data_IF_476278702871
#
_entry.id   IF_476278702871
#
_cell.length_a   1.000
_cell.length_b   1.000
_cell.length_c   1.000
_cell.angle_alpha   90.00
_cell.angle_beta   90.00
_cell.angle_gamma   90.00
#
_symmetry.space_group_name_H-M   'P 1'
#
loop_
_entity.id
_entity.type
_entity.pdbx_description
1 polymer ?
#
# COMPACT_ATOMS: atom_id res chain seq x y z
N UNK A 1 66.65 37.12 58.54
CA UNK A 1 65.49 37.66 58.89
C UNK A 1 65.86 38.64 58.83
N UNK A 2 65.38 39.65 57.83
CA UNK A 2 65.67 41.33 57.64
C UNK A 2 65.15 41.91 59.14
N UNK A 3 66.06 42.10 60.00
CA UNK A 3 65.22 42.72 61.16
C UNK A 3 64.96 44.14 61.06
N UNK A 4 64.06 44.25 60.82
CA UNK A 4 63.22 45.54 60.90
C UNK A 4 63.11 46.04 62.38
N UNK A 5 63.92 47.57 62.72
CA UNK A 5 63.81 48.57 63.57
C UNK A 5 64.74 47.57 64.67
N UNK A 6 65.59 48.97 64.74
CA UNK A 6 66.45 49.47 65.52
C UNK A 6 67.19 50.94 65.59
N UNK A 7 66.51 51.06 66.65
CA UNK A 7 66.20 52.32 67.02
C UNK A 7 67.73 53.15 66.94
N UNK A 8 67.93 54.17 66.01
CA UNK A 8 69.58 54.75 65.79
C UNK A 8 69.38 56.02 66.28
N UNK A 9 70.06 56.75 66.83
CA UNK A 9 70.52 58.04 66.98
C UNK A 9 70.65 58.90 65.79
N UNK A 10 69.96 59.50 65.83
CA UNK A 10 69.91 60.59 64.19
C UNK A 10 70.17 62.20 64.63
N UNK A 11 71.69 62.34 63.96
CA UNK A 11 71.73 63.99 64.25
C UNK A 11 71.93 64.57 63.31
N UNK A 12 70.76 65.54 62.85
CA UNK A 12 70.41 65.98 61.02
C UNK A 12 71.45 67.18 60.98
N UNK A 13 72.13 67.67 61.88
CA UNK A 13 72.98 69.17 61.75
C UNK A 13 74.71 68.17 61.35
N UNK A 14 74.98 67.03 61.77
CA UNK A 14 76.00 66.06 61.34
C UNK A 14 76.05 65.64 60.32
N UNK A 15 74.40 65.37 59.81
CA UNK A 15 74.19 64.34 58.63
C UNK A 15 74.50 62.86 59.03
N UNK A 16 74.24 62.21 60.49
CA UNK A 16 74.79 61.60 60.69
C UNK A 16 73.70 60.53 61.47
N UNK A 17 73.76 59.19 61.52
CA UNK A 17 73.05 57.93 61.68
C UNK A 17 74.38 57.41 62.43
N UNK A 18 73.97 57.56 64.36
CA UNK A 18 74.65 56.32 65.16
C UNK A 18 74.37 55.27 65.60
N UNK A 19 74.87 53.92 65.18
CA UNK A 19 74.12 52.30 65.19
C UNK A 19 75.29 52.10 66.60
N UNK A 20 75.82 53.10 67.09
CA UNK A 20 76.52 52.39 68.19
C UNK A 20 76.22 51.69 69.19
N UNK A 21 74.45 52.01 69.78
CA UNK A 21 74.10 50.95 70.21
C UNK A 21 73.21 49.72 69.59
N UNK A 22 73.77 49.24 68.74
CA UNK A 22 73.58 48.01 68.03
C UNK A 22 75.13 46.97 68.11
N UNK A 23 75.02 46.08 68.69
CA UNK A 23 76.06 44.92 68.93
C UNK A 23 76.14 44.40 67.77
N UNK A 24 77.83 44.53 67.24
CA UNK A 24 77.97 43.74 65.88
C UNK A 24 77.53 44.27 64.25
N UNK A 25 77.38 45.86 64.55
CA UNK A 25 76.98 46.80 63.40
C UNK A 25 77.90 46.62 62.32
N UNK A 26 77.44 45.89 61.55
CA UNK A 26 78.59 45.96 60.04
C UNK A 26 78.02 47.23 59.06
N UNK A 27 78.41 47.70 58.65
CA UNK A 27 78.14 49.25 57.25
C UNK A 27 76.84 48.68 56.45
N UNK A 28 78.31 47.15 55.44
CA UNK A 28 77.84 46.81 54.50
C UNK A 28 76.78 45.91 54.32
N UNK A 29 75.72 45.85 55.50
CA UNK A 29 74.81 44.43 55.90
C UNK A 29 73.02 45.90 55.80
N UNK A 30 73.86 47.13 55.64
CA UNK A 30 72.66 48.07 56.03
C UNK A 30 72.06 47.69 54.37
N UNK A 31 70.56 47.64 55.03
CA UNK A 31 69.91 47.92 53.37
C UNK A 31 68.96 49.07 52.91
N UNK A 32 68.60 49.75 53.91
CA UNK A 32 68.00 50.81 54.15
C UNK A 32 68.07 52.07 55.18
N UNK A 33 67.54 53.16 55.21
CA UNK A 33 67.38 53.76 56.39
C UNK A 33 66.12 54.68 55.95
N UNK A 34 65.42 55.12 56.88
CA UNK A 34 64.16 55.94 56.70
C UNK A 34 63.69 56.40 57.75
N UNK A 35 63.62 57.87 57.38
CA UNK A 35 62.93 58.89 58.40
C UNK A 35 61.43 58.24 58.52
N UNK A 36 60.73 57.88 59.05
CA UNK A 36 59.56 57.60 60.15
C UNK A 36 58.84 58.63 59.85
N UNK A 37 59.49 59.65 60.68
CA UNK A 37 58.41 60.88 60.86
C UNK A 37 58.04 61.90 59.41
N UNK A 38 59.44 62.13 58.73
CA UNK A 38 59.03 62.80 57.79
C UNK A 38 59.07 62.06 56.38
N UNK A 39 58.70 60.79 56.63
CA UNK A 39 58.30 60.19 55.30
C UNK A 39 59.67 59.96 54.14
N UNK A 40 60.60 59.95 54.18
CA UNK A 40 62.13 60.56 53.40
C UNK A 40 63.47 58.92 53.66
N UNK A 41 63.39 58.85 52.89
CA UNK A 41 64.17 57.82 52.65
C UNK A 41 65.76 58.60 52.42
N UNK A 42 66.72 58.24 53.64
CA UNK A 42 68.03 59.03 53.91
C UNK A 42 68.78 58.51 53.09
N UNK A 43 69.49 56.70 53.66
CA UNK A 43 69.90 55.63 52.79
C UNK A 43 69.18 54.56 51.83
N UNK A 44 69.61 54.59 50.64
CA UNK A 44 69.46 53.12 49.63
C UNK A 44 70.46 53.33 49.05
N UNK A 45 71.51 52.05 48.72
CA UNK A 45 72.53 52.23 48.33
C UNK A 45 72.22 52.01 46.47
N UNK A 46 70.88 51.47 46.23
CA UNK A 46 70.53 52.12 44.57
C UNK A 46 70.10 53.10 44.19
N UNK A 47 69.86 54.24 44.89
CA UNK A 47 69.60 55.59 44.72
C UNK A 47 70.80 56.47 44.37
N UNK A 48 70.84 57.38 43.52
CA UNK A 48 71.86 58.41 43.37
C UNK A 48 71.43 59.20 44.72
N UNK A 49 72.77 59.70 45.11
CA UNK A 49 72.58 60.94 46.17
C UNK A 49 72.12 60.33 47.37
N UNK A 50 71.65 59.00 47.75
CA UNK A 50 71.05 58.29 48.99
C UNK A 50 72.55 57.14 49.61
N UNK A 51 73.66 57.76 49.15
CA UNK A 51 74.28 56.86 49.88
C UNK A 51 75.16 57.09 51.03
N UNK A 52 76.46 56.80 51.44
CA UNK A 52 77.31 56.90 52.37
C UNK A 52 78.24 57.50 52.16
N UNK A 53 78.39 58.75 52.96
CA UNK A 53 79.44 60.29 52.64
C UNK A 53 81.39 59.40 53.20
N UNK A 54 80.43 59.05 54.37
CA UNK A 54 81.83 58.73 55.13
C UNK A 54 81.48 57.59 56.34
N UNK A 55 82.60 56.95 56.85
CA UNK A 55 82.26 55.99 57.87
C UNK A 55 83.04 56.19 59.23
N UNK A 56 82.98 56.43 60.51
CA UNK A 56 83.54 56.54 61.74
C UNK A 56 83.08 55.37 62.98
N UNK A 57 83.51 54.78 63.08
CA UNK A 57 83.10 53.70 64.04
C UNK A 57 81.73 52.71 63.41
N UNK A 58 80.98 52.97 64.29
CA UNK A 58 79.39 52.86 64.06
C UNK A 58 78.47 53.63 63.54
N UNK A 59 79.12 55.52 63.51
CA UNK A 59 78.40 56.14 62.99
C UNK A 59 78.39 56.52 61.57
N UNK A 60 77.38 56.50 60.77
CA UNK A 60 77.29 56.67 59.55
C UNK A 60 77.06 58.18 59.16
N UNK A 61 77.76 58.91 57.87
CA UNK A 61 77.64 60.07 57.16
C UNK A 61 76.82 59.89 56.21
N UNK A 62 76.10 60.43 56.39
CA UNK A 62 74.82 60.50 54.86
C UNK A 62 74.94 61.11 53.80
N UNK A 63 74.74 60.56 52.25
CA UNK A 63 74.94 61.55 51.33
C UNK A 63 73.67 62.03 51.17
N UNK A 64 72.35 61.95 51.50
CA UNK A 64 71.35 62.86 52.15
C UNK A 64 71.36 63.94 52.09
N UNK A 65 71.00 64.84 51.23
CA UNK A 65 70.62 66.29 52.16
C UNK A 65 69.49 66.01 53.33
N UNK A 66 70.12 66.27 54.91
CA UNK A 66 68.88 66.04 55.92
C UNK A 66 68.87 67.43 56.33
N UNK A 67 68.99 68.28 55.86
CA UNK A 67 68.92 69.66 56.79
C UNK A 67 66.97 70.12 57.09
N UNK A 68 66.51 69.39 56.37
CA UNK A 68 64.95 69.80 56.71
C UNK A 68 64.70 68.35 58.17
N UNK A 69 65.35 67.51 58.50
CA UNK A 69 65.09 66.82 59.42
C UNK A 69 65.27 67.50 60.95
N UNK A 70 64.45 66.61 61.82
CA UNK A 70 64.61 67.13 63.24
C UNK A 70 65.40 66.02 64.27
N UNK A 71 65.59 66.47 65.12
CA UNK A 71 66.96 65.41 66.21
C UNK A 71 65.79 64.21 66.74
N UNK A 72 64.56 64.90 66.79
CA UNK A 72 63.19 63.96 67.32
C UNK A 72 62.67 63.26 66.71
N UNK A 73 63.27 63.30 65.02
CA UNK A 73 62.96 62.34 64.41
C UNK A 73 63.00 60.46 63.94
N UNK A 74 61.82 59.86 63.73
CA UNK A 74 62.20 58.87 63.86
C UNK A 74 62.79 58.13 62.69
N UNK A 75 64.14 57.41 62.85
CA UNK A 75 64.96 56.57 61.92
C UNK A 75 64.84 55.22 62.21
N UNK A 76 64.19 54.63 60.71
CA UNK A 76 64.26 53.32 61.00
C UNK A 76 65.42 52.44 60.45
N UNK A 77 66.63 51.95 60.28
CA UNK A 77 67.48 51.07 59.72
C UNK A 77 66.95 49.45 59.48
N UNK A 78 67.08 49.49 58.02
CA UNK A 78 66.78 47.97 57.91
C UNK A 78 68.11 47.48 57.49
N UNK A 79 68.33 46.52 58.40
CA UNK A 79 69.83 45.56 58.45
C UNK A 79 69.73 44.42 58.34
N UNK A 80 70.90 43.60 57.94
CA UNK A 80 70.72 42.26 57.43
C UNK A 80 71.87 41.81 58.73
N UNK A 81 71.16 41.43 59.84
CA UNK A 81 72.00 40.57 60.91
C UNK A 81 72.66 39.25 60.42
N UNK A 82 73.00 38.76 59.06
CA UNK A 82 73.90 37.78 58.81
C UNK A 82 73.60 36.80 59.40
N UNK A 83 72.59 36.22 60.41
CA UNK A 83 72.64 35.84 61.51
C UNK A 83 71.32 34.84 61.12
N UNK A 84 70.38 34.90 60.81
CA UNK A 84 69.26 33.88 60.00
C UNK A 84 69.09 34.18 58.62
N UNK A 85 69.85 33.22 58.06
CA UNK A 85 69.26 32.51 56.40
C UNK A 85 67.40 32.48 56.67
N UNK A 86 66.93 33.50 55.40
CA UNK A 86 65.54 33.24 55.53
C UNK A 86 64.99 31.80 55.51
N UNK A 87 64.67 31.07 56.56
CA UNK A 87 64.02 29.21 56.23
C UNK A 87 62.72 30.09 56.11
N UNK A 88 61.55 29.93 55.35
CA UNK A 88 60.41 30.50 55.06
C UNK A 88 59.45 30.03 56.27
N UNK A 89 60.22 29.29 57.10
CA UNK A 89 58.88 28.91 58.48
C UNK A 89 58.22 29.59 59.31
N UNK A 90 58.92 30.86 59.53
CA UNK A 90 58.23 31.68 60.64
C UNK A 90 57.55 32.82 60.26
N UNK A 91 56.58 33.05 58.56
CA UNK A 91 55.85 34.33 58.56
C UNK A 91 55.12 33.68 58.90
N UNK A 92 54.05 34.59 60.02
CA UNK A 92 52.63 34.38 60.36
C UNK A 92 51.54 34.48 59.10
N UNK A 93 51.31 33.58 58.81
CA UNK A 93 50.14 34.37 57.72
C UNK A 93 49.48 34.97 58.03
N UNK A 94 49.97 36.41 56.70
CA UNK A 94 49.22 37.63 56.89
C UNK A 94 48.26 36.54 55.07
N UNK A 95 47.12 36.08 55.05
CA UNK A 95 46.63 35.13 53.95
C UNK A 95 46.20 36.65 52.94
N UNK A 96 46.51 37.13 51.88
CA UNK A 96 45.85 37.24 50.49
C UNK A 96 46.23 36.53 49.89
N UNK A 97 45.12 35.76 48.97
CA UNK A 97 44.57 35.26 47.76
C UNK A 97 45.47 34.68 46.98
N UNK A 98 45.87 33.59 47.22
CA UNK A 98 46.64 32.54 45.99
C UNK A 98 47.18 31.36 46.87
N UNK A 99 46.36 30.82 47.91
CA UNK A 99 47.25 29.33 48.81
C UNK A 99 46.59 28.46 47.85
N UNK A 100 47.72 27.97 47.26
CA UNK A 100 47.79 26.58 46.90
C UNK A 100 47.34 25.42 48.03
N UNK A 101 46.67 25.15 48.62
CA UNK A 101 46.40 24.42 49.67
C UNK A 101 47.29 23.71 49.77
N UNK A 102 47.62 23.56 51.46
CA UNK A 102 48.43 22.45 51.75
C UNK A 102 47.83 21.29 51.58
N UNK A 103 48.73 20.30 50.84
CA UNK A 103 47.65 19.09 50.84
C UNK A 103 47.40 18.66 52.02
N UNK A 104 46.76 18.70 51.72
CA UNK A 104 45.74 17.45 53.22
C UNK A 104 45.65 16.26 52.61
N UNK A 105 46.71 15.62 52.66
CA UNK A 105 46.64 13.85 52.19
C UNK A 105 46.05 13.32 52.91
N UNK A 106 45.04 13.92 53.80
CA UNK A 106 44.12 12.95 54.57
C UNK A 106 42.46 13.36 54.45
N UNK A 107 42.43 14.57 53.21
CA UNK A 107 40.86 14.15 53.29
C UNK A 107 40.61 12.91 52.31
N UNK A 108 39.94 11.80 53.26
CA UNK A 108 39.67 10.42 52.67
C UNK A 108 38.81 11.19 51.03
N UNK A 109 39.21 10.00 50.32
CA UNK A 109 38.96 10.28 48.78
C UNK A 109 37.06 10.49 48.76
N UNK A 110 36.63 9.93 50.23
CA UNK A 110 35.35 10.10 50.79
C UNK A 110 34.84 10.18 52.03
N UNK A 111 34.17 11.78 51.74
CA UNK A 111 33.66 12.51 53.05
C UNK A 111 32.46 11.63 52.99
N UNK A 112 31.46 11.22 54.02
CA UNK A 112 30.46 10.65 54.44
C UNK A 112 29.85 12.01 55.07
N UNK A 113 29.09 13.00 54.19
CA UNK A 113 28.05 14.32 54.35
C UNK A 113 27.22 13.52 55.45
N UNK A 114 26.99 13.30 56.57
CA UNK A 114 26.09 13.30 57.46
C UNK A 114 25.09 14.42 57.61
N UNK A 115 24.27 14.21 56.68
CA UNK A 115 22.95 16.04 56.91
C UNK A 115 22.45 15.58 55.36
N UNK A 116 21.55 16.59 55.36
CA UNK A 116 20.73 16.78 53.93
C UNK A 116 21.42 17.86 53.92
N UNK A 117 22.05 17.54 52.26
CA UNK A 117 22.63 18.55 51.25
C UNK A 117 21.26 18.77 50.75
N UNK A 118 20.57 20.28 51.05
CA UNK A 118 20.08 20.51 50.23
C UNK A 118 20.11 21.82 49.24
N UNK A 119 20.27 21.09 48.22
CA UNK A 119 20.40 22.15 46.60
C UNK A 119 19.12 22.59 46.51
N UNK A 120 19.72 23.91 46.71
CA UNK A 120 18.20 25.08 46.02
C UNK A 120 18.18 25.05 44.75
N UNK A 121 17.53 24.32 43.74
CA UNK A 121 17.62 24.10 42.62
C UNK A 121 16.10 24.84 42.34
N UNK A 122 16.42 25.91 42.03
CA UNK A 122 14.83 26.63 41.84
C UNK A 122 14.08 25.74 40.39
N UNK A 123 14.16 24.74 40.67
CA UNK A 123 12.73 24.06 39.80
C UNK A 123 11.89 23.59 40.84
N UNK A 124 10.83 22.92 40.34
CA UNK A 124 9.55 22.27 40.53
C UNK A 124 9.79 21.37 41.40
N UNK A 125 8.87 21.13 42.44
CA UNK A 125 9.76 19.51 42.88
C UNK A 125 8.98 18.90 41.93
N UNK A 126 9.46 17.62 42.14
CA UNK A 126 8.81 16.19 41.01
C UNK A 126 7.82 16.09 42.12
N UNK A 127 6.89 15.72 41.55
CA UNK A 127 6.38 15.00 41.95
C UNK A 127 5.70 13.78 41.62
N UNK A 128 5.05 12.73 41.88
CA UNK A 128 4.92 11.46 41.67
C UNK A 128 5.75 10.52 40.76
N UNK A 129 6.87 10.73 41.67
CA UNK A 129 8.26 9.63 41.67
C UNK A 129 8.57 9.79 42.98
N UNK A 130 8.94 8.73 43.47
CA UNK A 130 9.78 8.09 45.14
C UNK A 130 10.82 7.43 44.01
N UNK A 131 12.19 8.45 45.26
CA UNK A 131 13.44 8.02 44.79
C UNK A 131 13.40 6.58 45.60
N UNK A 132 14.37 5.13 44.42
CA UNK A 132 14.20 3.86 44.89
C UNK A 132 14.97 3.97 45.88
N UNK A 133 14.80 2.49 46.56
CA UNK A 133 16.08 2.52 47.97
C UNK A 133 17.29 2.58 47.35
N UNK A 134 17.97 3.26 47.91
CA UNK A 134 19.21 3.25 47.51
C UNK A 134 20.36 4.36 46.04
N UNK A 135 18.96 5.04 45.93
CA UNK A 135 19.23 5.89 44.89
C UNK A 135 19.51 7.53 45.92
N UNK A 136 20.59 7.75 45.28
CA UNK A 136 20.89 9.36 45.81
C UNK A 136 21.24 10.43 45.09
N UNK A 137 20.64 11.58 45.02
CA UNK A 137 21.33 12.60 43.99
C UNK A 137 20.43 12.27 42.71
N UNK A 138 21.08 13.07 41.71
CA UNK A 138 20.81 13.02 40.46
C UNK A 138 20.37 11.30 39.63
N UNK A 139 21.47 10.80 39.88
CA UNK A 139 21.48 9.36 39.27
C UNK A 139 20.13 8.23 39.99
N UNK A 140 19.36 8.88 41.34
CA UNK A 140 18.44 8.06 42.21
C UNK A 140 17.37 8.81 41.16
N UNK A 141 16.95 10.51 41.09
CA UNK A 141 16.37 11.10 39.81
C UNK A 141 15.91 10.14 38.58
N UNK A 142 17.14 10.12 37.76
CA UNK A 142 17.38 9.64 36.60
C UNK A 142 16.71 8.23 36.59
N UNK A 143 17.42 7.26 37.56
CA UNK A 143 16.35 6.28 38.15
C UNK A 143 14.52 5.90 38.35
N UNK A 144 14.32 6.93 39.04
CA UNK A 144 13.05 7.10 39.79
C UNK A 144 12.73 7.72 38.58
N UNK A 145 12.81 8.45 37.42
CA UNK A 145 12.39 8.86 35.79
C UNK A 145 11.91 7.55 35.21
N UNK A 146 13.54 6.85 35.08
CA UNK A 146 13.44 6.14 34.02
C UNK A 146 12.31 4.80 34.38
N UNK A 147 12.44 4.55 35.67
CA UNK A 147 11.31 3.70 36.09
C UNK A 147 9.71 3.72 35.75
N UNK A 148 9.29 4.82 35.95
CA UNK A 148 8.08 5.61 35.61
C UNK A 148 7.77 5.43 33.92
N UNK A 149 8.75 5.85 33.31
CA UNK A 149 9.05 6.25 32.32
C UNK A 149 8.81 4.47 31.53
N UNK A 150 9.99 3.53 32.01
CA UNK A 150 9.69 2.06 31.66
C UNK A 150 8.40 1.39 31.78
N UNK A 151 7.32 1.97 32.45
CA UNK A 151 5.84 1.47 33.07
C UNK A 151 5.13 1.95 31.93
N UNK A 152 3.54 1.40 32.04
CA UNK A 152 2.28 2.14 31.61
C UNK A 152 2.50 3.70 30.93
N UNK A 153 2.46 4.00 30.39
CA UNK A 153 2.82 5.47 30.54
C UNK A 153 1.02 5.65 29.95
N UNK A 154 0.07 6.21 31.13
CA UNK A 154 -1.01 6.69 30.84
C UNK A 154 -1.32 7.86 30.00
N UNK A 155 -1.97 7.96 28.62
CA UNK A 155 -2.26 8.95 27.80
C UNK A 155 -3.49 9.30 27.92
N UNK A 156 -4.20 10.07 28.85
CA UNK A 156 -5.91 10.71 28.15
C UNK A 156 -6.01 11.68 27.23
N UNK A 157 -6.68 11.28 26.46
CA UNK A 157 -7.05 11.65 25.78
C UNK A 157 -8.40 12.14 25.51
N UNK A 158 -8.90 13.21 25.71
CA UNK A 158 -10.15 13.65 26.46
C UNK A 158 -11.50 12.96 26.23
N UNK A 159 -11.96 11.64 27.23
CA UNK A 159 -12.80 11.19 26.83
C UNK A 159 -12.60 9.42 27.49
N UNK A 160 -11.46 8.96 27.17
CA UNK A 160 -11.14 7.35 27.08
C UNK A 160 -9.36 7.55 27.56
N UNK A 161 -9.36 6.77 28.47
CA UNK A 161 -8.24 6.34 29.22
C UNK A 161 -7.90 4.66 28.64
N UNK A 162 -6.92 4.86 28.32
CA UNK A 162 -6.14 3.63 27.73
C UNK A 162 -5.03 3.22 28.26
N UNK A 163 -4.55 2.37 29.16
CA UNK A 163 -3.64 1.88 29.77
C UNK A 163 -2.83 1.35 28.64
N UNK A 164 -1.89 1.73 28.58
CA UNK A 164 -1.32 0.98 26.97
C UNK A 164 0.65 0.43 27.70
N UNK A 165 0.65 -0.63 27.95
CA UNK A 165 2.17 -1.14 27.98
C UNK A 165 2.74 -1.01 26.58
N UNK A 166 3.60 -0.31 26.59
CA UNK A 166 4.09 -0.12 24.98
C UNK A 166 5.23 -0.80 25.33
N UNK A 167 5.66 -1.61 24.38
CA UNK A 167 6.60 -1.95 23.97
C UNK A 167 6.32 -3.21 22.51
N UNK A 168 6.88 -2.86 21.30
CA UNK A 168 6.99 -3.40 19.82
C UNK A 168 5.85 -2.39 18.75
N UNK A 169 5.90 -3.50 17.92
CA UNK A 169 4.90 -2.45 16.72
C UNK A 169 3.55 -2.53 16.55
N UNK A 170 3.01 -1.46 16.44
CA UNK A 170 1.89 -0.55 16.40
C UNK A 170 0.78 -1.38 15.61
N UNK A 171 0.08 -2.44 15.99
CA UNK A 171 -1.15 -3.04 15.43
C UNK A 171 -2.60 -2.47 16.00
N UNK A 172 -3.31 -1.61 15.48
CA UNK A 172 -4.09 -0.93 15.82
C UNK A 172 -5.37 -1.67 15.46
N UNK A 173 -5.74 -2.72 16.65
CA UNK A 173 -7.19 -3.32 16.84
C UNK A 173 -8.05 -3.34 16.59
N UNK A 174 -8.57 -2.81 15.87
CA UNK A 174 -9.98 -2.35 16.04
C UNK A 174 -11.28 -3.29 16.20
N UNK A 175 -11.16 -3.69 16.99
CA UNK A 175 -11.93 -4.94 17.49
C UNK A 175 -13.76 -4.78 17.65
N UNK A 176 -14.08 -3.48 17.29
CA UNK A 176 -15.63 -3.13 16.79
C UNK A 176 -16.58 -2.90 16.13
N UNK A 177 -15.55 -3.10 14.50
CA UNK A 177 -15.83 -3.16 13.36
C UNK A 177 -17.36 -4.83 13.26
N UNK A 178 -18.24 -4.25 12.85
CA UNK A 178 -18.97 -5.43 12.68
C UNK A 178 -18.67 -6.21 11.51
N UNK A 179 -18.65 -8.11 11.36
CA UNK A 179 -17.98 -8.72 10.37
C UNK A 179 -18.58 -8.42 9.22
N UNK A 180 -19.94 -7.39 9.34
CA UNK A 180 -19.88 -7.33 7.86
C UNK A 180 -20.83 -5.44 8.18
N UNK A 181 -19.69 -4.75 7.13
CA UNK A 181 -20.58 -3.31 7.17
C UNK A 181 -20.80 -3.14 6.06
N UNK A 182 -22.13 -3.12 6.29
CA UNK A 182 -23.05 -2.86 4.93
C UNK A 182 -22.27 -1.33 4.01
N UNK A 183 -21.62 -1.24 3.26
CA UNK A 183 -21.06 -0.18 2.45
C UNK A 183 -21.66 0.23 1.22
N UNK A 184 -22.63 1.28 1.51
CA UNK A 184 -23.44 1.90 0.45
C UNK A 184 -22.87 1.77 -0.65
N UNK A 185 -23.10 1.69 -1.94
CA UNK A 185 -23.06 1.79 -2.93
C UNK A 185 -23.33 3.59 -3.27
N UNK A 186 -24.28 4.26 -2.34
CA UNK A 186 -24.23 5.48 -3.27
C UNK A 186 -23.36 6.68 -2.86
N UNK A 187 -22.76 5.60 -1.90
CA UNK A 187 -21.10 7.01 -1.63
C UNK A 187 -19.71 6.76 -2.25
N UNK A 188 -19.73 5.72 -2.99
CA UNK A 188 -18.62 5.42 -4.03
C UNK A 188 -18.75 6.48 -5.00
N UNK A 189 -18.07 7.45 -5.41
CA UNK A 189 -17.40 7.98 -6.36
C UNK A 189 -17.08 7.34 -7.58
N UNK A 190 -18.19 7.32 -8.59
CA UNK A 190 -18.47 6.12 -9.86
C UNK A 190 -17.64 6.81 -11.02
N UNK A 191 -16.28 6.49 -11.40
CA UNK A 191 -15.90 7.23 -12.40
C UNK A 191 -16.98 8.01 -13.36
N UNK A 192 -16.51 8.55 -13.92
CA UNK A 192 -17.25 9.05 -15.42
C UNK A 192 -17.81 8.17 -16.17
N UNK A 193 -18.64 7.58 -16.59
CA UNK A 193 -19.18 6.34 -17.60
C UNK A 193 -19.65 5.17 -16.79
N UNK A 194 -19.19 4.83 -15.38
CA UNK A 194 -19.74 3.58 -14.55
C UNK A 194 -21.13 3.59 -14.81
N UNK A 195 -21.76 2.02 -15.42
CA UNK A 195 -23.39 1.89 -15.18
C UNK A 195 -23.85 2.25 -13.94
N UNK A 196 -24.39 2.77 -13.50
CA UNK A 196 -25.30 3.20 -12.52
C UNK A 196 -26.70 2.31 -12.84
N UNK A 197 -27.52 1.65 -11.89
CA UNK A 197 -28.56 0.76 -11.86
C UNK A 197 -29.68 1.73 -12.88
N UNK A 198 -29.31 3.04 -12.63
CA UNK A 198 -30.90 4.22 -13.08
C UNK A 198 -30.46 4.46 -14.88
N UNK A 199 -28.95 3.99 -15.11
CA UNK A 199 -28.87 4.19 -16.68
C UNK A 199 -28.36 3.07 -17.42
N UNK A 200 -28.85 1.75 -16.50
CA UNK A 200 -29.59 0.81 -17.74
C UNK A 200 -30.75 0.72 -18.13
N UNK A 201 -30.96 1.22 -19.41
CA UNK A 201 -32.58 1.29 -19.26
C UNK A 201 -33.32 -0.34 -19.62
N UNK A 202 -34.11 0.07 -18.82
CA UNK A 202 -34.40 -1.31 -18.18
C UNK A 202 -34.05 -2.87 -18.95
N UNK A 203 -32.83 -3.35 -18.82
CA UNK A 203 -32.58 -4.83 -18.97
C UNK A 203 -34.12 -5.22 -18.26
N UNK A 204 -34.75 -5.93 -18.88
CA UNK A 204 -36.12 -6.36 -18.29
C UNK A 204 -35.94 -7.84 -17.51
N UNK A 205 -36.79 -8.01 -16.26
CA UNK A 205 -36.26 -9.20 -15.00
C UNK A 205 -36.52 -10.28 -15.87
N UNK A 206 -36.28 -11.01 -16.91
CA UNK A 206 -35.91 -12.41 -17.84
C UNK A 206 -35.06 -13.16 -17.82
N UNK A 207 -34.25 -12.58 -17.29
CA UNK A 207 -32.95 -13.78 -16.58
C UNK A 207 -32.09 -14.59 -18.33
N UNK A 208 -31.67 -13.79 -18.90
CA UNK A 208 -30.35 -14.06 -20.04
C UNK A 208 -30.51 -14.69 -21.11
N UNK A 209 -31.30 -14.50 -21.79
CA UNK A 209 -31.71 -14.79 -23.30
C UNK A 209 -31.20 -13.86 -23.99
N UNK A 210 -29.90 -13.73 -24.72
CA UNK A 210 -28.99 -13.24 -25.80
C UNK A 210 -30.37 -13.29 -26.81
N UNK A 211 -30.87 -11.83 -27.41
CA UNK A 211 -31.62 -11.53 -28.40
C UNK A 211 -33.02 -12.27 -28.81
N UNK A 212 -33.97 -12.02 -29.01
CA UNK A 212 -34.43 -12.38 -29.70
C UNK A 212 -35.54 -11.11 -30.38
N UNK A 213 -35.24 -10.16 -31.34
CA UNK A 213 -36.18 -9.61 -32.29
C UNK A 213 -37.71 -9.62 -32.17
N UNK A 214 -38.60 -8.44 -31.46
CA UNK A 214 -40.08 -8.24 -31.14
C UNK A 214 -40.40 -8.09 -32.68
N UNK A 215 -39.99 -7.59 -33.58
CA UNK A 215 -40.42 -7.39 -34.82
C UNK A 215 -40.90 -8.42 -35.80
N UNK A 216 -40.12 -9.60 -35.66
CA UNK A 216 -40.88 -10.49 -36.72
C UNK A 216 -42.34 -10.51 -36.98
N UNK A 217 -42.54 -10.49 -38.53
CA UNK A 217 -43.72 -10.39 -38.49
C UNK A 217 -44.77 -12.20 -38.59
N UNK A 218 -45.54 -12.03 -38.34
CA UNK A 218 -46.50 -13.57 -38.30
C UNK A 218 -45.73 -14.40 -39.28
N UNK A 219 -45.94 -13.60 -40.31
CA UNK A 219 -45.28 -14.54 -41.55
C UNK A 219 -43.83 -13.49 -42.22
N UNK A 220 -42.66 -14.28 -42.14
CA UNK A 220 -41.05 -13.83 -42.42
C UNK A 220 -41.37 -14.96 -44.16
N UNK A 221 -41.99 -14.32 -45.64
CA UNK A 221 -41.42 -14.70 -46.64
C UNK A 221 -39.63 -15.05 -46.48
N UNK A 222 -39.30 -16.12 -46.17
CA UNK A 222 -37.99 -16.59 -46.74
C UNK A 222 -37.70 -16.63 -48.21
N UNK A 223 -37.47 -15.64 -48.81
CA UNK A 223 -36.66 -15.92 -50.28
C UNK A 223 -35.46 -16.74 -50.14
N UNK A 224 -35.12 -17.94 -50.67
CA UNK A 224 -34.08 -19.04 -50.68
C UNK A 224 -34.01 -18.17 -52.17
N UNK A 225 -33.31 -17.25 -52.51
CA UNK A 225 -32.48 -17.25 -53.86
C UNK A 225 -31.42 -17.88 -53.90
N UNK A 226 -31.66 -19.33 -54.62
CA UNK A 226 -29.72 -19.14 -54.99
C UNK A 226 -28.87 -20.56 -54.91
N UNK A 227 -29.49 -21.70 -53.73
CA UNK A 227 -29.32 -22.49 -53.70
C UNK A 227 -29.86 -23.80 -53.18
N UNK A 228 -29.56 -24.91 -54.31
CA UNK A 228 -30.21 -25.85 -54.53
C UNK A 228 -30.11 -26.90 -52.71
N UNK A 229 -31.91 -27.10 -52.02
CA UNK A 229 -31.53 -27.65 -50.81
C UNK A 229 -31.68 -29.14 -51.38
N UNK A 230 -30.49 -29.69 -51.06
CA UNK A 230 -30.56 -30.99 -50.91
C UNK A 230 -31.36 -31.48 -49.77
N UNK A 231 -32.67 -32.41 -50.71
CA UNK A 231 -33.16 -32.91 -49.88
C UNK A 231 -33.19 -34.46 -49.59
N UNK A 232 -31.65 -34.89 -49.34
CA UNK A 232 -31.52 -36.35 -48.77
C UNK A 232 -31.16 -35.86 -47.30
N UNK A 233 -31.54 -34.85 -46.35
CA UNK A 233 -31.51 -34.91 -45.28
C UNK A 233 -32.60 -34.29 -44.60
N UNK A 234 -33.82 -34.14 -45.16
CA UNK A 234 -34.81 -33.70 -44.63
C UNK A 234 -35.52 -34.56 -44.04
N UNK A 235 -35.97 -34.29 -42.14
CA UNK A 235 -37.12 -35.33 -42.06
C UNK A 235 -38.43 -35.58 -42.67
N UNK A 236 -38.88 -36.68 -42.29
CA UNK A 236 -40.01 -37.17 -42.69
C UNK A 236 -41.15 -36.64 -42.51
N UNK A 237 -41.92 -35.89 -43.72
CA UNK A 237 -42.67 -34.95 -43.16
C UNK A 237 -43.96 -35.87 -42.88
N UNK A 238 -44.88 -35.87 -41.48
CA UNK A 238 -45.66 -36.24 -40.93
C UNK A 238 -46.93 -36.38 -41.83
N UNK A 239 -47.13 -37.80 -41.74
CA UNK A 239 -48.67 -38.07 -42.69
C UNK A 239 -49.76 -37.07 -42.70
N UNK A 240 -50.34 -36.68 -43.53
CA UNK A 240 -51.35 -35.49 -43.61
C UNK A 240 -51.51 -34.61 -45.12
N UNK A 241 -52.21 -33.73 -45.02
CA UNK A 241 -52.68 -32.98 -46.34
C UNK A 241 -51.51 -31.55 -46.50
N UNK A 242 -50.32 -31.95 -46.60
CA UNK A 242 -49.19 -30.89 -47.11
C UNK A 242 -49.64 -30.09 -47.87
N UNK A 243 -50.02 -29.00 -48.33
CA UNK A 243 -50.01 -28.05 -49.00
C UNK A 243 -48.58 -27.74 -49.84
N UNK A 244 -48.14 -28.51 -50.50
CA UNK A 244 -46.76 -28.43 -51.13
C UNK A 244 -47.51 -27.91 -52.60
N UNK A 245 -46.50 -26.47 -52.73
CA UNK A 245 -47.03 -26.09 -53.81
C UNK A 245 -46.48 -26.99 -55.11
N UNK A 246 -46.75 -26.26 -56.31
CA UNK A 246 -46.49 -27.02 -57.75
C UNK A 246 -44.79 -27.92 -57.32
N UNK A 247 -44.98 -28.48 -57.25
CA UNK A 247 -43.67 -29.26 -57.79
C UNK A 247 -43.19 -29.95 -59.12
N UNK A 248 -42.36 -29.02 -59.52
CA UNK A 248 -41.86 -28.83 -60.94
C UNK A 248 -40.43 -30.21 -61.00
N UNK A 249 -40.96 -31.41 -61.37
CA UNK A 249 -40.12 -31.95 -61.43
C UNK A 249 -39.30 -32.27 -62.85
N UNK A 250 -38.27 -31.34 -63.07
CA UNK A 250 -37.63 -31.05 -64.17
C UNK A 250 -37.07 -31.90 -64.63
N UNK A 251 -36.89 -33.19 -64.36
CA UNK A 251 -36.50 -34.03 -64.67
C UNK A 251 -36.53 -35.73 -64.78
N UNK A 252 -37.77 -35.74 -65.56
CA UNK A 252 -38.22 -36.97 -65.80
C UNK A 252 -38.10 -37.20 -66.89
N UNK A 253 -36.59 -38.18 -66.76
CA UNK A 253 -36.13 -39.31 -67.79
C UNK A 253 -37.30 -39.77 -68.73
N UNK A 254 -36.98 -39.17 -69.80
CA UNK A 254 -38.24 -39.40 -71.18
C UNK A 254 -38.62 -41.05 -71.36
N UNK A 255 -39.63 -40.81 -71.60
CA UNK A 255 -40.27 -42.80 -71.49
C UNK A 255 -40.02 -42.91 -69.75
N UNK A 256 -40.87 -42.58 -68.91
CA UNK A 256 -41.71 -43.16 -68.05
C UNK A 256 -43.36 -43.44 -68.39
N UNK A 257 -43.49 -44.40 -68.96
CA UNK A 257 -44.76 -45.10 -69.43
C UNK A 257 -45.34 -45.35 -67.55
N UNK A 258 -46.27 -44.22 -67.50
CA UNK A 258 -47.05 -44.71 -66.60
C UNK A 258 -47.80 -45.60 -66.74
N UNK A 259 -47.74 -46.94 -66.89
CA UNK A 259 -48.26 -48.29 -66.85
C UNK A 259 -49.43 -48.50 -65.62
N UNK A 260 -50.52 -47.86 -65.67
CA UNK A 260 -51.59 -48.42 -65.16
C UNK A 260 -51.78 -49.63 -65.61
N UNK A 261 -51.62 -50.14 -65.82
CA UNK A 261 -51.58 -51.84 -66.39
C UNK A 261 -51.33 -52.84 -65.28
N UNK A 262 -50.05 -52.50 -64.29
CA UNK A 262 -50.07 -52.62 -63.10
C UNK A 262 -50.70 -52.59 -62.40
N UNK A 263 -51.80 -51.86 -62.27
CA UNK A 263 -52.72 -51.91 -61.33
C UNK A 263 -53.78 -52.12 -61.46
N UNK A 264 -54.07 -52.94 -62.76
CA UNK A 264 -55.20 -53.31 -62.94
C UNK A 264 -55.34 -54.57 -62.78
N UNK A 265 -56.80 -55.45 -61.93
CA UNK A 265 -56.79 -56.46 -61.70
C UNK A 265 -56.50 -57.69 -62.73
N UNK A 266 -55.93 -57.98 -63.63
CA UNK A 266 -55.73 -58.85 -65.10
C UNK A 266 -54.25 -58.94 -64.73
N UNK A 267 -54.05 -60.43 -64.83
CA UNK A 267 -52.87 -61.40 -65.22
C UNK A 267 -52.06 -60.92 -66.86
N UNK A 268 -52.72 -60.48 -67.73
CA UNK A 268 -52.41 -60.27 -68.92
C UNK A 268 -53.72 -59.59 -69.60
N UNK A 269 -53.38 -59.33 -71.00
CA UNK A 269 -54.14 -59.10 -72.14
C UNK A 269 -54.00 -59.52 -73.31
N UNK A 270 -54.86 -60.57 -74.32
CA UNK A 270 -54.06 -60.61 -75.52
C UNK A 270 -55.29 -59.58 -76.88
N UNK A 271 -54.87 -59.12 -77.41
CA UNK A 271 -55.47 -58.27 -78.35
C UNK A 271 -56.60 -58.84 -79.72
N UNK A 272 -57.56 -58.74 -79.61
CA UNK A 272 -58.66 -59.59 -80.19
C UNK A 272 -59.05 -58.68 -81.55
N UNK A 273 -59.13 -59.23 -82.68
CA UNK A 273 -59.51 -59.21 -83.67
C UNK A 273 -61.00 -59.63 -84.33
N UNK A 274 -61.31 -58.64 -84.82
CA UNK A 274 -62.97 -58.65 -84.84
C UNK A 274 -62.79 -60.04 -85.88
N UNK A 275 -64.27 -60.82 -85.97
CA UNK A 275 -64.33 -62.18 -86.74
C UNK A 275 -63.17 -63.42 -86.06
N UNK A 276 -62.46 -63.11 -85.69
CA UNK A 276 -61.44 -64.22 -85.05
C UNK A 276 -61.75 -65.04 -83.42
N UNK A 277 -62.12 -66.29 -83.45
CA UNK A 277 -61.97 -66.96 -82.33
C UNK A 277 -60.82 -67.05 -81.38
N UNK A 278 -61.16 -66.85 -79.91
CA UNK A 278 -60.11 -66.62 -79.11
C UNK A 278 -60.53 -67.60 -77.76
N UNK A 279 -59.67 -68.31 -77.72
CA UNK A 279 -60.22 -69.53 -76.29
C UNK A 279 -60.58 -67.89 -75.15
N UNK A 280 -61.40 -68.10 -74.63
CA UNK A 280 -62.30 -67.39 -73.39
C UNK A 280 -61.29 -67.10 -72.02
N UNK A 281 -61.13 -66.22 -71.59
CA UNK A 281 -60.56 -65.16 -70.18
C UNK A 281 -61.78 -65.19 -69.53
N UNK A 282 -61.20 -63.89 -68.87
CA UNK A 282 -62.52 -63.65 -67.84
C UNK A 282 -63.45 -62.47 -68.04
N UNK A 283 -62.77 -61.15 -68.91
CA UNK A 283 -63.03 -60.61 -69.03
C UNK A 283 -62.92 -59.50 -70.53
N UNK A 284 -63.60 -58.98 -70.68
CA UNK A 284 -63.19 -57.89 -72.19
C UNK A 284 -62.83 -56.74 -71.80
N UNK A 285 -61.56 -56.17 -72.41
CA UNK A 285 -61.14 -54.77 -72.32
C UNK A 285 -61.71 -54.00 -74.07
N UNK A 286 -62.37 -52.95 -74.09
CA UNK A 286 -62.99 -52.45 -74.84
C UNK A 286 -61.92 -50.88 -74.88
N UNK A 287 -61.23 -50.36 -76.03
CA UNK A 287 -60.77 -49.28 -75.81
C UNK A 287 -61.30 -48.36 -77.00
N UNK A 288 -62.72 -48.31 -76.84
CA UNK A 288 -63.12 -47.15 -77.68
C UNK A 288 -63.20 -45.66 -78.34
N UNK A 289 -62.57 -45.89 -79.26
CA UNK A 289 -62.86 -44.04 -80.08
C UNK A 289 -63.81 -43.92 -80.60
N UNK A 290 -64.83 -44.69 -80.61
CA UNK A 290 -66.25 -43.79 -81.48
C UNK A 290 -67.54 -44.70 -81.13
N UNK A 291 -67.73 -44.24 -80.14
CA UNK A 291 -69.09 -44.94 -79.97
C UNK A 291 -70.08 -45.86 -81.02
N UNK A 292 -70.75 -46.97 -79.92
CA UNK A 292 -71.50 -47.68 -81.15
C UNK A 292 -71.82 -48.88 -80.31
N UNK A 293 -72.34 -49.78 -81.06
CA UNK A 293 -72.67 -51.01 -80.04
C UNK A 293 -71.18 -52.40 -80.39
N UNK A 294 -71.22 -53.23 -79.94
CA UNK A 294 -70.43 -54.33 -79.85
C UNK A 294 -71.11 -55.63 -79.59
N UNK A 295 -71.21 -56.16 -80.45
CA UNK A 295 -71.42 -57.52 -80.64
C UNK A 295 -70.43 -58.44 -80.46
N UNK A 296 -71.01 -59.83 -79.59
CA UNK A 296 -69.97 -60.80 -79.01
C UNK A 296 -70.33 -61.96 -78.96
N UNK A 297 -69.84 -63.10 -78.85
CA UNK A 297 -69.56 -64.23 -79.15
C UNK A 297 -69.14 -64.57 -77.45
N UNK A 298 -69.97 -65.39 -76.69
CA UNK A 298 -69.30 -65.77 -74.89
C UNK A 298 -69.35 -67.30 -75.34
N UNK A 299 -68.50 -67.18 -74.32
CA UNK A 299 -67.98 -68.77 -74.30
C UNK A 299 -68.81 -70.26 -74.17
N UNK A 300 -70.15 -69.93 -73.73
CA UNK A 300 -71.52 -70.70 -73.76
C UNK A 300 -71.77 -70.68 -74.89
N UNK A 301 -71.41 -69.75 -76.41
CA UNK A 301 -71.99 -70.00 -77.65
C UNK A 301 -72.99 -68.95 -77.88
N UNK A 302 -73.88 -68.29 -76.81
CA UNK A 302 -74.22 -67.26 -76.62
C UNK A 302 -73.77 -65.72 -77.25
N UNK A 303 -74.71 -64.85 -78.05
CA UNK A 303 -74.39 -63.59 -78.36
C UNK A 303 -75.33 -62.62 -77.51
N UNK A 304 -73.85 -61.81 -77.34
CA UNK A 304 -74.48 -60.18 -76.45
C UNK A 304 -74.35 -59.07 -77.42
N UNK A 305 -74.93 -57.97 -77.17
CA UNK A 305 -74.70 -56.30 -77.56
C UNK A 305 -74.67 -55.73 -76.72
N UNK A 306 -73.54 -54.84 -76.74
CA UNK A 306 -73.23 -53.60 -75.11
C UNK A 306 -73.19 -52.48 -76.56
N UNK A 307 -73.84 -51.45 -75.66
CA UNK A 307 -73.29 -49.78 -76.35
C UNK A 307 -72.38 -49.61 -75.33
N UNK A 308 -71.55 -49.28 -75.96
CA UNK A 308 -70.02 -48.37 -75.62
C UNK A 308 -69.68 -47.31 -76.35
N UNK A 309 -69.51 -46.55 -75.15
CA UNK A 309 -68.67 -45.04 -75.41
C UNK A 309 -67.08 -44.54 -75.45
N UNK A 310 -66.61 -43.46 -76.04
CA UNK A 310 -65.22 -43.40 -76.25
C UNK A 310 -64.58 -43.27 -74.58
N UNK A 311 -63.50 -43.74 -74.70
CA UNK A 311 -62.69 -44.24 -73.62
C UNK A 311 -62.39 -45.82 -73.32
N UNK A 312 -61.68 -46.75 -72.11
CA UNK A 312 -61.59 -47.73 -71.82
C UNK A 312 -62.50 -47.96 -71.56
N UNK A 313 -63.26 -49.54 -71.07
CA UNK A 313 -64.42 -49.87 -70.59
C UNK A 313 -63.94 -51.24 -70.36
N UNK A 314 -64.30 -51.88 -69.48
CA UNK A 314 -64.29 -53.63 -69.11
C UNK A 314 -65.15 -54.04 -68.75
N UNK A 315 -65.57 -55.10 -69.40
CA UNK A 315 -66.69 -56.13 -69.06
C UNK A 315 -66.22 -57.43 -68.19
N UNK A 316 -66.83 -57.70 -67.41
CA UNK A 316 -67.18 -59.45 -66.81
C UNK A 316 -67.01 -60.54 -67.62
N UNK A 317 -67.05 -60.74 -68.79
CA UNK A 317 -67.64 -61.52 -69.81
C UNK A 317 -66.89 -62.28 -70.48
N UNK A 318 -66.84 -63.43 -70.18
CA UNK A 318 -65.91 -64.71 -70.90
C UNK A 318 -66.42 -64.51 -72.66
N UNK A 319 -65.79 -63.46 -73.33
CA UNK A 319 -65.31 -63.82 -74.60
C UNK A 319 -64.79 -64.74 -75.81
N UNK A 320 -65.72 -65.38 -76.39
CA UNK A 320 -64.53 -65.83 -77.40
C UNK A 320 -64.68 -65.16 -78.42
N UNK A 321 -65.45 -64.36 -78.81
CA UNK A 321 -65.17 -63.40 -80.42
C UNK A 321 -65.79 -62.17 -79.82
N UNK A 322 -65.09 -61.35 -81.13
CA UNK A 322 -65.99 -60.26 -81.35
C UNK A 322 -66.87 -60.14 -82.99
N UNK A 323 -67.95 -60.75 -83.18
CA UNK A 323 -68.34 -60.75 -84.22
C UNK A 323 -68.06 -59.49 -85.39
N UNK A 324 -67.99 -59.49 -86.01
CA UNK A 324 -68.33 -58.39 -87.37
C UNK A 324 -69.57 -57.78 -87.21
N UNK A 325 -70.74 -59.06 -87.88
CA UNK A 325 -72.08 -58.44 -88.02
C UNK A 325 -72.35 -57.84 -86.80
N UNK A 326 -73.32 -56.70 -86.55
CA UNK A 326 -73.85 -55.62 -85.46
C UNK A 326 -72.83 -54.92 -84.96
N UNK A 327 -71.38 -55.17 -84.87
CA UNK A 327 -70.54 -54.43 -84.28
C UNK A 327 -70.17 -52.79 -85.26
N UNK A 328 -70.72 -52.30 -84.59
CA UNK A 328 -71.20 -50.37 -85.23
C UNK A 328 -69.82 -49.92 -84.15
N UNK A 329 -69.46 -49.71 -83.09
CA UNK A 329 -68.34 -48.76 -82.72
C UNK A 329 -66.91 -49.37 -83.16
N UNK A 330 -66.26 -48.07 -83.43
CA UNK A 330 -64.69 -47.95 -83.83
C UNK A 330 -64.00 -48.34 -82.56
N UNK A 331 -63.11 -49.31 -82.19
CA UNK A 331 -62.49 -49.69 -81.29
C UNK A 331 -61.59 -50.99 -81.30
N UNK A 332 -60.26 -50.99 -80.06
CA UNK A 332 -59.60 -51.78 -80.19
C UNK A 332 -59.83 -52.98 -78.98
N UNK A 333 -60.33 -54.34 -78.93
CA UNK A 333 -60.90 -55.20 -78.35
C UNK A 333 -59.53 -56.09 -77.62
N UNK A 334 -60.06 -56.52 -76.43
CA UNK A 334 -58.40 -57.10 -75.30
C UNK A 334 -59.35 -58.35 -74.91
N UNK A 335 -59.04 -59.56 -74.23
CA UNK A 335 -59.54 -60.60 -74.01
C UNK A 335 -58.27 -60.89 -72.94
N UNK A 336 -58.70 -60.41 -72.14
CA UNK A 336 -58.44 -59.85 -70.49
C UNK A 336 -58.08 -61.55 -69.26
N UNK A 337 -57.14 -61.67 -69.24
CA UNK A 337 -57.21 -63.06 -68.18
C UNK A 337 -56.79 -62.88 -66.53
#
# INVERSE_FOLDING_TARGET
>A
MKQVLIPAAFNPSAGTVDFSNVPGFVPTRLLAIVNSSARAVLYDPTSAGLGIASITGSAIKLQADVSAHGASDRVIAFYDDGQTMATAARQPALHADGGSLAHVANFPSTQTVSGSVTANDGGAPITGASLPTGGSGVTGWLSAIWSKLSGTLAVSWSGQSVASTQSGAWSVAVSNLPATQAISATSLPLPIGAATAANQPALHADGGSLAHVANFPATQAVSWSGQTVGVSSLPSLPAGSNTIGSVNVANFPALQSVSDVQNAPFSGAVAMTVGTVYAAQRSLGVLCAASGNVQMLLSDGSGLTLPVTPGWQTFPFAVIQVVAAGTTATASYFNLK
#
